data_IF_672338985496
#
_entry.id   IF_672338985496
#
_cell.length_a   1.000
_cell.length_b   1.000
_cell.length_c   1.000
_cell.angle_alpha   90.00
_cell.angle_beta   90.00
_cell.angle_gamma   90.00
#
_symmetry.space_group_name_H-M   'P 1'
#
loop_
_entity.id
_entity.type
_entity.pdbx_description
1 polymer ?
#
# COMPACT_ATOMS: atom_id res chain seq x y z
N UNK A 1 -16.50 8.45 16.62
CA UNK A 1 -15.79 8.47 17.95
C UNK A 1 -16.28 6.73 18.83
N UNK A 2 -14.95 6.21 18.93
CA UNK A 2 -15.42 4.40 19.25
C UNK A 2 -15.94 5.20 21.09
N UNK A 3 -17.28 3.86 21.03
CA UNK A 3 -17.64 3.51 22.30
C UNK A 3 -17.00 2.93 22.99
N UNK A 4 -16.83 3.35 24.55
CA UNK A 4 -16.04 2.79 25.54
C UNK A 4 -16.23 1.41 25.30
N UNK A 5 -17.20 0.80 24.89
CA UNK A 5 -17.19 -0.76 25.29
C UNK A 5 -16.80 -1.43 24.38
N UNK A 6 -16.74 -0.89 23.07
CA UNK A 6 -16.08 -1.39 21.85
C UNK A 6 -14.18 -1.29 21.95
N UNK A 7 -14.03 -0.61 22.41
CA UNK A 7 -12.52 -0.13 23.03
C UNK A 7 -11.49 -1.38 22.35
N UNK A 8 -11.57 -2.36 23.26
CA UNK A 8 -10.76 -3.72 23.17
C UNK A 8 -11.12 -4.81 21.96
N UNK A 9 -12.68 -4.65 21.59
CA UNK A 9 -12.72 -5.11 20.18
C UNK A 9 -12.34 -4.75 19.12
N UNK A 10 -12.37 -3.28 18.88
CA UNK A 10 -11.99 -3.13 17.43
C UNK A 10 -10.36 -3.20 17.42
N UNK A 11 -9.26 -3.74 18.37
CA UNK A 11 -7.69 -3.95 18.22
C UNK A 11 -7.97 -5.65 18.01
N UNK A 12 -9.02 -6.56 18.61
CA UNK A 12 -8.93 -7.70 18.28
C UNK A 12 -9.74 -8.32 17.10
N UNK A 13 -10.68 -7.86 16.56
CA UNK A 13 -10.94 -8.29 15.08
C UNK A 13 -10.30 -7.63 14.05
N UNK A 14 -9.84 -5.90 14.07
CA UNK A 14 -8.81 -5.81 13.09
C UNK A 14 -7.74 -6.26 12.32
N UNK A 15 -8.16 -5.87 11.09
CA UNK A 15 -7.73 -6.41 9.41
C UNK A 15 -5.97 -5.59 9.98
N UNK A 16 -5.73 -4.34 10.84
CA UNK A 16 -5.05 -3.44 10.38
C UNK A 16 -3.36 -4.30 10.99
N UNK A 17 -3.15 -5.41 12.52
CA UNK A 17 -2.04 -5.74 12.43
C UNK A 17 -1.85 -6.72 11.42
N UNK A 18 -2.94 -7.48 10.99
CA UNK A 18 -2.60 -8.37 10.02
C UNK A 18 -1.66 -8.05 8.89
N UNK A 19 -2.53 -6.72 8.47
CA UNK A 19 -1.63 -5.65 6.98
C UNK A 19 -0.44 -5.34 7.56
N UNK A 20 -0.24 -4.87 9.06
CA UNK A 20 0.98 -4.16 9.02
C UNK A 20 2.51 -5.39 9.28
N UNK A 21 1.76 -6.73 9.52
CA UNK A 21 2.71 -7.99 9.60
C UNK A 21 3.48 -8.12 8.29
N UNK A 22 2.54 -7.86 7.04
CA UNK A 22 2.67 -8.02 6.13
C UNK A 22 3.86 -7.03 5.41
N UNK A 23 3.44 -5.79 5.58
CA UNK A 23 3.92 -4.50 4.64
C UNK A 23 4.20 -3.51 5.54
N UNK A 24 4.19 -3.94 6.77
CA UNK A 24 4.81 -2.41 7.67
C UNK A 24 6.22 -2.36 8.21
N UNK A 25 6.43 -2.58 7.28
CA UNK A 25 8.46 -2.04 7.25
C UNK A 25 8.80 -1.15 6.31
N UNK A 26 9.49 -0.33 6.45
CA UNK A 26 10.27 0.37 5.91
C UNK A 26 10.46 -0.15 4.70
N UNK A 27 11.48 -1.28 4.71
CA UNK A 27 11.68 -1.18 3.14
C UNK A 27 11.02 -1.82 2.17
N UNK A 28 9.57 -2.96 2.81
CA UNK A 28 8.77 -2.92 1.97
C UNK A 28 7.58 -2.16 1.23
N UNK A 29 7.65 -0.79 1.80
CA UNK A 29 7.10 0.40 1.05
C UNK A 29 7.62 0.45 0.35
N UNK A 30 9.30 1.15 0.39
CA UNK A 30 10.13 1.16 -0.76
C UNK A 30 10.20 0.21 -1.91
N UNK A 31 10.42 -1.24 -1.58
CA UNK A 31 10.55 -2.33 -2.46
C UNK A 31 9.07 -2.05 -3.31
N UNK A 32 8.18 -2.06 -2.46
CA UNK A 32 6.50 -1.76 -3.36
C UNK A 32 7.10 -0.43 -4.61
N UNK A 33 7.20 0.53 -3.84
CA UNK A 33 7.05 1.61 -4.59
C UNK A 33 7.76 1.07 -5.67
N UNK A 34 9.17 0.51 -6.17
CA UNK A 34 10.09 0.02 -6.95
C UNK A 34 9.06 -0.70 -8.13
N UNK A 35 8.43 -1.41 -7.59
CA UNK A 35 8.10 -2.32 -8.25
C UNK A 35 6.72 -2.22 -9.35
N UNK A 36 6.25 -1.09 -8.53
CA UNK A 36 5.10 0.12 -9.14
C UNK A 36 6.12 0.79 -10.14
N UNK A 37 7.16 1.07 -10.10
CA UNK A 37 7.83 1.87 -11.43
C UNK A 37 8.46 0.99 -12.05
N UNK A 38 8.59 -0.45 -12.08
CA UNK A 38 9.05 -1.24 -13.20
C UNK A 38 9.88 -2.13 -12.56
N UNK A 39 10.13 -1.86 -11.49
CA UNK A 39 11.71 -2.49 -11.02
C UNK A 39 11.33 -3.87 -10.95
N UNK A 40 12.22 -4.84 -11.50
CA UNK A 40 11.84 -6.29 -11.22
C UNK A 40 12.56 -7.67 -10.93
N UNK A 41 14.07 -6.63 -11.16
CA UNK A 41 14.84 -7.71 -10.69
C UNK A 41 16.04 -7.46 -9.46
N UNK A 42 16.39 -8.63 -8.61
CA UNK A 42 16.96 -7.90 -7.35
C UNK A 42 18.07 -7.19 -7.31
N UNK A 43 18.94 -6.91 -8.60
CA UNK A 43 20.14 -6.26 -8.61
C UNK A 43 19.68 -4.47 -8.60
N UNK A 44 18.17 -4.24 -9.86
CA UNK A 44 17.72 -3.26 -9.63
C UNK A 44 17.41 -2.94 -8.84
N UNK A 45 16.73 -3.49 -7.64
CA UNK A 45 16.34 -3.33 -6.32
C UNK A 45 17.33 -2.69 -5.18
N UNK A 46 18.23 -3.56 -5.53
CA UNK A 46 19.30 -3.03 -4.64
C UNK A 46 19.99 -1.46 -5.01
N UNK A 47 20.47 -1.77 -6.29
CA UNK A 47 21.14 -0.71 -7.08
C UNK A 47 20.25 0.77 -6.86
N UNK A 48 19.02 0.71 -6.46
CA UNK A 48 18.13 1.67 -7.19
C UNK A 48 17.86 2.10 -5.39
N UNK A 49 17.44 1.30 -4.59
CA UNK A 49 17.13 1.64 -2.90
C UNK A 49 18.45 1.61 -2.12
N UNK A 50 19.47 1.72 -3.17
CA UNK A 50 21.04 1.49 -1.22
C UNK A 50 20.70 0.65 -0.59
N UNK A 51 20.05 -0.74 -0.65
CA UNK A 51 19.45 -1.30 0.41
C UNK A 51 20.51 -2.92 0.78
N UNK A 52 21.00 -2.86 1.68
CA UNK A 52 21.55 -4.16 1.98
C UNK A 52 21.31 -5.34 1.36
N UNK A 53 21.91 -6.14 0.71
CA UNK A 53 22.00 -7.41 0.24
C UNK A 53 21.04 -8.41 0.90
N UNK A 54 21.44 -8.46 2.10
CA UNK A 54 20.44 -9.30 2.84
C UNK A 54 19.24 -8.64 3.55
N UNK A 55 19.45 -7.65 3.58
CA UNK A 55 18.25 -7.31 4.23
C UNK A 55 16.73 -7.00 2.90
N UNK A 56 17.15 -6.87 1.60
CA UNK A 56 16.75 -7.16 0.49
C UNK A 56 15.92 -8.44 0.00
N UNK A 57 17.07 -9.20 0.59
CA UNK A 57 16.29 -10.76 0.16
C UNK A 57 14.88 -10.92 1.05
N UNK A 58 15.89 -11.06 2.34
CA UNK A 58 14.82 -10.93 3.37
C UNK A 58 13.33 -10.11 3.36
N UNK A 59 13.36 -9.44 2.41
CA UNK A 59 12.06 -8.05 2.60
C UNK A 59 11.60 -8.73 1.20
N UNK A 60 12.36 -9.22 0.31
CA UNK A 60 11.61 -9.61 -0.88
C UNK A 60 11.18 -11.64 -0.61
N UNK A 61 11.37 -11.79 -0.27
CA UNK A 61 10.75 -13.17 0.48
C UNK A 61 9.70 -13.35 0.91
N UNK A 62 9.39 -12.36 2.27
CA UNK A 62 8.39 -11.82 2.90
C UNK A 62 7.45 -11.87 2.26
N UNK A 63 7.50 -10.57 1.53
CA UNK A 63 6.27 -9.78 0.09
C UNK A 63 5.86 -11.56 -0.90
N UNK A 64 6.98 -12.40 -1.11
CA UNK A 64 6.22 -12.94 -1.18
C UNK A 64 6.03 -14.40 -1.09
N UNK A 65 5.93 -14.84 0.32
CA UNK A 65 5.40 -15.42 1.47
C UNK A 65 4.13 -15.33 1.56
N UNK A 66 3.74 -13.60 1.61
CA UNK A 66 2.51 -13.04 1.57
C UNK A 66 1.75 -13.19 0.76
N UNK A 67 2.17 -13.50 -0.44
CA UNK A 67 1.76 -13.42 -1.92
C UNK A 67 1.43 -12.01 -2.18
N UNK A 68 2.20 -10.84 -1.92
CA UNK A 68 1.96 -9.48 -2.60
C UNK A 68 3.08 -9.19 -3.46
N UNK A 69 3.97 -10.10 -3.67
CA UNK A 69 4.86 -10.54 -4.93
C UNK A 69 5.10 -11.52 -5.36
N UNK A 70 5.29 -12.14 -6.58
CA UNK A 70 5.69 -13.56 -7.15
C UNK A 70 6.78 -13.79 -8.38
N UNK A 71 7.60 -14.73 -7.44
CA UNK A 71 8.80 -14.98 -8.28
C UNK A 71 8.65 -15.55 -9.57
N UNK A 72 8.95 -15.04 -10.71
CA UNK A 72 9.31 -15.78 -12.21
C UNK A 72 10.04 -15.69 -12.85
N UNK A 73 10.44 -16.50 -13.76
CA UNK A 73 12.05 -16.64 -14.67
C UNK A 73 11.71 -15.43 -15.38
N UNK A 74 12.15 -14.65 -15.71
CA UNK A 74 12.14 -13.39 -16.58
C UNK A 74 11.68 -13.91 -18.30
N UNK A 75 10.91 -13.67 -18.57
CA UNK A 75 10.48 -13.76 -20.04
C UNK A 75 11.30 -13.68 -21.19
N UNK A 76 12.78 -12.60 -20.92
CA UNK A 76 13.80 -12.48 -21.70
C UNK A 76 15.27 -13.12 -21.75
N UNK A 77 15.11 -13.65 -20.42
CA UNK A 77 16.71 -14.32 -19.77
C UNK A 77 15.94 -15.36 -18.35
N UNK A 78 15.47 -16.10 -18.77
CA UNK A 78 14.66 -17.36 -18.17
C UNK A 78 15.91 -17.93 -16.32
N UNK A 79 17.48 -17.66 -16.89
CA UNK A 79 18.10 -17.54 -16.00
C UNK A 79 18.28 -16.18 -14.41
N UNK A 80 17.53 -15.36 -14.70
CA UNK A 80 16.97 -14.49 -14.32
C UNK A 80 15.50 -14.38 -13.18
N UNK A 81 15.54 -14.19 -12.44
CA UNK A 81 14.18 -14.42 -11.73
C UNK A 81 13.86 -12.45 -11.46
N UNK A 82 12.55 -12.55 -11.71
CA UNK A 82 11.92 -11.42 -11.78
C UNK A 82 10.94 -11.44 -10.67
N UNK A 83 10.49 -10.82 -9.78
CA UNK A 83 9.59 -9.93 -8.68
C UNK A 83 8.57 -9.40 -9.08
N UNK A 84 7.50 -9.86 -9.78
CA UNK A 84 5.96 -8.96 -10.17
C UNK A 84 4.84 -8.88 -8.82
N UNK A 85 4.53 -7.59 -8.96
CA UNK A 85 3.60 -7.57 -8.24
C UNK A 85 2.17 -8.30 -8.65
N UNK A 86 1.22 -9.25 -7.32
CA UNK A 86 -0.02 -10.01 -7.52
C UNK A 86 -1.00 -9.12 -8.17
N UNK A 87 -1.95 -9.31 -7.92
CA UNK A 87 -3.49 -8.79 -7.72
C UNK A 87 -3.61 -8.16 -6.42
N UNK A 88 -3.23 -8.77 -4.96
CA UNK A 88 -3.30 -8.55 -4.02
C UNK A 88 -2.00 -7.29 -3.57
N UNK A 89 -0.83 -7.30 -4.09
CA UNK A 89 0.20 -6.19 -4.17
C UNK A 89 -0.09 -5.22 -4.56
N UNK A 90 -0.79 -5.39 -5.94
CA UNK A 90 -1.50 -4.03 -7.00
C UNK A 90 -2.23 -3.21 -6.26
N UNK A 91 -2.97 -3.71 -5.00
CA UNK A 91 -4.55 -3.12 -4.08
C UNK A 91 -3.54 -2.84 -3.32
N UNK A 92 -2.64 -2.72 -2.89
CA UNK A 92 -1.65 -1.84 -2.13
C UNK A 92 -1.19 -0.34 -2.51
N UNK A 93 -1.80 -0.18 -3.90
CA UNK A 93 -1.20 1.41 -4.80
C UNK A 93 -1.81 2.44 -3.72
N UNK A 94 -3.03 2.49 -3.84
CA UNK A 94 -4.31 3.55 -3.12
C UNK A 94 -3.44 3.91 -1.43
N UNK A 95 -3.04 2.76 -1.09
CA UNK A 95 -1.97 2.80 0.84
C UNK A 95 -0.96 4.20 0.45
N UNK A 96 0.31 3.26 -0.77
CA UNK A 96 1.32 3.94 -0.74
C UNK A 96 1.03 5.35 -1.65
N UNK A 97 0.00 5.93 -2.14
CA UNK A 97 0.06 6.90 -2.34
C UNK A 97 -0.58 7.87 -1.32
N UNK A 98 -1.62 7.64 -0.78
CA UNK A 98 -2.05 7.96 0.76
C UNK A 98 -0.23 8.46 1.82
N UNK A 99 0.19 7.37 1.72
CA UNK A 99 1.04 7.76 2.57
C UNK A 99 2.40 8.79 1.75
N UNK A 100 2.49 8.91 0.63
CA UNK A 100 3.08 9.45 -0.29
C UNK A 100 2.61 11.09 0.08
N UNK A 101 1.36 11.11 -0.18
CA UNK A 101 1.05 12.66 0.02
C UNK A 101 0.68 12.93 1.31
N UNK A 102 0.73 12.03 2.28
CA UNK A 102 0.70 12.63 3.39
C UNK A 102 2.18 13.17 3.93
N UNK A 103 2.84 12.46 3.73
CA UNK A 103 4.57 12.50 3.40
C UNK A 103 5.27 14.23 2.67
N UNK A 104 4.50 14.41 1.55
CA UNK A 104 4.79 15.57 1.06
C UNK A 104 3.97 16.79 2.15
N UNK A 105 2.69 16.68 2.31
CA UNK A 105 2.06 17.65 2.90
C UNK A 105 2.99 17.93 4.22
N UNK A 106 3.40 17.11 5.52
CA UNK A 106 3.60 16.78 6.57
C UNK A 106 4.96 16.69 7.07
N UNK A 107 5.51 16.53 6.02
CA UNK A 107 7.11 16.24 6.38
C UNK A 107 8.02 16.73 5.44
N UNK A 108 8.09 16.58 4.51
CA UNK A 108 8.77 17.56 3.14
C UNK A 108 8.28 18.68 2.70
N UNK A 109 7.13 19.16 3.03
CA UNK A 109 6.02 20.62 3.11
C UNK A 109 6.85 20.76 1.20
N UNK A 110 6.98 19.80 0.40
CA UNK A 110 6.99 19.80 -1.28
C UNK A 110 6.52 18.38 -1.65
N UNK A 111 6.30 18.87 -2.92
CA UNK A 111 5.25 18.05 -4.07
C UNK A 111 6.33 16.99 -3.94
N UNK A 112 6.35 15.91 -4.25
CA UNK A 112 7.45 14.98 -4.92
C UNK A 112 7.99 14.75 -6.22
N UNK A 113 8.96 14.64 -6.58
CA UNK A 113 9.17 14.17 -8.23
C UNK A 113 9.70 13.20 -8.38
N UNK A 114 9.42 11.58 -9.26
CA UNK A 114 8.36 12.38 -10.21
C UNK A 114 6.66 12.68 -9.54
N UNK A 115 5.97 13.31 -10.30
CA UNK A 115 4.34 13.31 -9.90
C UNK A 115 3.65 11.82 -10.52
N UNK A 116 2.93 11.38 -9.64
CA UNK A 116 2.07 10.88 -9.94
C UNK A 116 0.65 11.40 -11.21
N UNK A 117 0.67 11.49 -12.35
CA UNK A 117 -0.76 11.49 -13.22
C UNK A 117 -1.54 10.32 -13.84
N UNK A 118 -3.32 11.05 -14.05
CA UNK A 118 -3.44 10.13 -14.68
C UNK A 118 -2.92 10.28 -16.08
N UNK A 119 -2.91 9.10 -16.94
CA UNK A 119 -2.21 8.67 -18.27
C UNK A 119 -3.19 9.41 -19.48
N UNK A 120 -4.47 9.58 -19.07
CA UNK A 120 -4.83 10.37 -20.32
C UNK A 120 -5.09 11.73 -20.16
N UNK A 121 -5.85 12.51 -18.80
CA UNK A 121 -5.64 13.69 -18.84
C UNK A 121 -4.35 14.48 -18.32
N UNK A 122 -3.10 13.63 -18.04
CA UNK A 122 -1.89 14.16 -17.73
C UNK A 122 -1.95 14.55 -16.78
N UNK A 123 -2.79 14.95 -15.83
CA UNK A 123 -3.69 15.64 -14.35
C UNK A 123 -2.82 14.95 -13.35
N UNK A 124 -2.30 15.62 -12.51
CA UNK A 124 -1.86 14.56 -10.95
C UNK A 124 -2.93 14.22 -10.15
N UNK A 125 -3.23 13.02 -9.61
CA UNK A 125 -3.81 12.23 -9.26
C UNK A 125 -4.81 13.11 -7.81
N UNK A 126 -5.95 12.87 -7.93
CA UNK A 126 -6.25 13.35 -6.41
C UNK A 126 -5.76 13.10 -5.60
N UNK A 127 -6.01 13.77 -4.38
CA UNK A 127 -5.64 13.80 -3.30
C UNK A 127 -6.17 12.50 -2.73
N UNK A 128 -6.19 11.47 -1.56
CA UNK A 128 -6.60 10.56 -1.37
C UNK A 128 -7.51 11.22 -0.23
N UNK A 129 -8.69 10.53 -0.07
CA UNK A 129 -9.55 10.57 1.43
C UNK A 129 -10.48 9.81 1.20
N UNK A 130 -11.20 9.88 2.80
CA UNK A 130 -12.34 8.56 3.19
C UNK A 130 -13.44 9.13 2.00
N UNK A 131 -14.07 8.04 1.69
CA UNK A 131 -15.18 8.52 1.07
C UNK A 131 -16.38 7.48 1.65
N UNK A 132 -17.39 8.30 0.99
CA UNK A 132 -18.90 7.57 1.57
C UNK A 132 -19.33 6.69 0.29
N UNK A 133 -20.12 5.52 0.46
CA UNK A 133 -20.50 4.86 -0.66
C UNK A 133 -20.86 5.96 -1.65
N UNK A 134 -21.49 6.88 -1.85
CA UNK A 134 -22.00 7.84 -3.15
C UNK A 134 -20.49 8.37 -3.60
N UNK A 135 -19.50 8.66 -3.07
CA UNK A 135 -18.14 8.88 -3.31
C UNK A 135 -17.95 9.99 -2.57
N UNK A 136 -18.78 10.75 -2.21
CA UNK A 136 -18.31 12.40 -1.21
C UNK A 136 -17.77 11.76 -0.30
N UNK A 137 -16.80 12.77 -0.21
CA UNK A 137 -15.36 12.98 0.45
C UNK A 137 -15.88 12.80 2.40
N UNK A 138 -15.21 12.60 3.13
CA UNK A 138 -15.93 12.48 4.71
C UNK A 138 -14.76 13.10 5.43
N UNK A 139 -15.64 13.86 6.24
CA UNK A 139 -14.72 14.33 7.45
C UNK A 139 -14.45 13.55 9.04
N UNK A 140 -13.37 13.85 9.62
CA UNK A 140 -13.72 12.95 10.88
C UNK A 140 -14.57 12.90 11.76
N UNK A 141 -14.96 13.68 11.99
CA UNK A 141 -16.39 13.89 12.57
C UNK A 141 -17.72 13.41 12.04
N UNK A 142 -17.65 13.22 10.75
CA UNK A 142 -18.33 11.85 9.92
C UNK A 142 -18.53 11.02 9.67
N UNK A 143 -17.35 10.45 10.48
CA UNK A 143 -16.77 8.73 10.80
C UNK A 143 -17.21 8.29 12.72
N UNK A 144 -17.87 7.63 11.87
CA UNK A 144 -18.57 6.57 13.25
C UNK A 144 -17.58 5.12 13.34
N UNK A 145 -17.39 4.52 14.11
CA UNK A 145 -17.08 2.99 14.65
C UNK A 145 -18.71 2.47 14.90
N UNK A 146 -19.30 1.33 14.28
CA UNK A 146 -20.23 0.64 15.34
C UNK A 146 -20.09 -0.69 14.81
N UNK A 147 -21.07 -1.58 15.76
CA UNK A 147 -20.77 -3.35 15.57
C UNK A 147 -21.02 -3.87 13.92
N UNK A 148 -20.87 -4.80 13.68
CA UNK A 148 -21.12 -5.18 12.34
C UNK A 148 -22.57 -5.79 12.40
N UNK A 149 -23.09 -6.41 13.23
CA UNK A 149 -24.63 -6.17 13.94
C UNK A 149 -25.56 -4.84 13.44
N UNK A 150 -25.17 -4.18 14.08
CA UNK A 150 -25.54 -2.47 13.50
C UNK A 150 -25.72 -2.14 12.64
N UNK A 151 -25.06 -2.62 11.44
CA UNK A 151 -24.78 -1.65 9.75
C UNK A 151 -26.69 -2.66 9.52
N UNK A 152 -27.46 -1.61 8.68
CA UNK A 152 -28.54 -1.90 8.01
C UNK A 152 -28.17 -2.94 6.89
N UNK A 153 -29.06 -3.82 6.68
CA UNK A 153 -29.26 -4.84 6.04
C UNK A 153 -29.08 -3.93 4.34
N UNK A 154 -28.07 -4.53 3.95
CA UNK A 154 -28.11 -3.73 2.34
C UNK A 154 -28.65 -4.54 1.27
N UNK A 155 -29.98 -5.10 1.64
CA UNK A 155 -31.00 -5.65 0.75
C UNK A 155 -31.54 -4.62 -0.23
N UNK A 156 -30.85 -4.23 -1.27
CA UNK A 156 -31.86 -3.26 -2.04
C UNK A 156 -30.52 -3.08 -3.14
#
# INVERSE_FOLDING_TARGET
>A
MIRPDHRKAILVECALPGALAAVGERWSFLILRGAFNGLAHFEEFQSTLGIARNILSNRLARLVEHDILEREPDPADRRKIAYRLTEKGRALLPVLIALRQWGERWISGVPSNPVLVDRHSRRPVATMAVRAADGRPLALNELEWIDRAELPSLDG
#
